data_IF_543226064477
#
_entry.id   IF_543226064477
#
_cell.length_a   1.000
_cell.length_b   1.000
_cell.length_c   1.000
_cell.angle_alpha   90.00
_cell.angle_beta   90.00
_cell.angle_gamma   90.00
#
_symmetry.space_group_name_H-M   'P 1'
#
loop_
_entity.id
_entity.type
_entity.pdbx_description
1 polymer ?
#
# COMPACT_ATOMS: atom_id res chain seq x y z
N UNK A 1 -4.20 -1.34 9.50
CA UNK A 1 -4.83 -2.13 8.32
C UNK A 1 -5.87 -1.48 7.90
N UNK A 2 -6.22 -0.71 6.37
CA UNK A 2 -6.61 0.39 5.81
C UNK A 2 -7.72 -0.48 5.33
N UNK A 3 -7.68 -1.67 4.43
CA UNK A 3 -8.90 -2.12 4.06
C UNK A 3 -10.32 -2.65 4.36
N UNK A 4 -10.12 -2.27 5.40
CA UNK A 4 -11.36 -2.85 6.38
C UNK A 4 -11.95 -1.94 5.95
N UNK A 5 -12.51 -0.72 6.26
CA UNK A 5 -13.53 -0.29 6.05
C UNK A 5 -14.80 -0.57 4.33
N UNK A 6 -13.62 -0.02 3.62
CA UNK A 6 -14.51 -0.05 1.95
C UNK A 6 -14.44 -1.78 2.02
N UNK A 7 -14.15 -3.02 2.37
CA UNK A 7 -14.13 -4.31 2.35
C UNK A 7 -15.98 -4.96 2.91
N UNK A 8 -16.06 -4.13 4.61
CA UNK A 8 -16.90 -4.38 5.68
C UNK A 8 -18.62 -3.40 4.65
N UNK A 9 -18.09 -2.11 4.12
CA UNK A 9 -19.33 -1.62 3.49
C UNK A 9 -19.51 -2.02 1.97
N UNK A 10 -18.49 -2.48 1.06
CA UNK A 10 -18.91 -3.39 0.30
C UNK A 10 -19.55 -4.46 0.21
N UNK A 11 -19.55 -5.01 1.51
CA UNK A 11 -20.18 -6.35 1.74
C UNK A 11 -21.89 -6.22 2.16
N UNK A 12 -21.70 -5.13 2.80
CA UNK A 12 -23.00 -4.58 3.21
C UNK A 12 -23.77 -3.91 1.64
N UNK A 13 -23.35 -3.66 0.26
CA UNK A 13 -23.77 -3.19 -0.67
C UNK A 13 -23.87 -1.39 -0.24
N UNK A 14 -22.67 -0.77 0.57
CA UNK A 14 -22.70 0.44 0.84
C UNK A 14 -21.60 1.36 0.28
N UNK A 15 -22.56 2.29 0.14
CA UNK A 15 -20.97 3.21 -0.53
C UNK A 15 -20.13 3.54 0.31
N UNK A 16 -18.30 3.75 0.12
CA UNK A 16 -17.56 3.41 0.51
C UNK A 16 -16.32 4.56 -0.37
N UNK A 17 -16.51 5.74 -1.36
CA UNK A 17 -15.40 6.26 -1.93
C UNK A 17 -14.84 7.45 -1.31
N UNK A 18 -15.18 7.73 -0.19
CA UNK A 18 -14.81 8.77 1.37
C UNK A 18 -13.52 7.82 1.38
N UNK A 19 -13.19 6.69 1.57
CA UNK A 19 -11.91 5.91 1.99
C UNK A 19 -11.38 5.88 0.86
N UNK A 20 -10.57 6.66 0.61
CA UNK A 20 -9.73 7.03 -0.69
C UNK A 20 -8.95 5.85 -0.45
N UNK A 21 -8.18 5.35 0.65
CA UNK A 21 -6.86 4.65 0.31
C UNK A 21 -7.36 3.34 1.19
N UNK A 22 -8.85 2.84 0.93
CA UNK A 22 -9.33 1.89 1.38
C UNK A 22 -10.06 0.83 -0.08
N UNK A 23 -9.21 -0.60 -0.32
CA UNK A 23 -9.93 -1.08 -1.15
C UNK A 23 -10.71 -2.63 -0.60
N UNK A 24 -12.10 -2.47 -1.58
CA UNK A 24 -12.91 -4.05 -1.09
C UNK A 24 -12.05 -5.15 -1.43
N UNK A 25 -11.32 -5.48 -0.70
CA UNK A 25 -10.43 -6.81 -1.53
C UNK A 25 -11.16 -8.14 -1.31
N UNK A 26 -12.36 -8.34 -1.06
CA UNK A 26 -13.21 -9.15 -1.64
C UNK A 26 -14.07 -8.81 -3.31
N UNK A 27 -13.88 -7.84 -3.08
CA UNK A 27 -14.55 -7.37 -4.41
C UNK A 27 -14.29 -7.95 -6.14
N UNK A 28 -14.67 -8.02 -6.67
CA UNK A 28 -14.65 -8.47 -8.12
C UNK A 28 -13.55 -7.72 -8.86
N UNK A 29 -13.66 -6.20 -8.93
CA UNK A 29 -13.04 -5.34 -9.44
C UNK A 29 -11.36 -5.19 -8.06
N UNK A 30 -11.21 -6.31 -7.39
CA UNK A 30 -9.60 -5.95 -6.77
C UNK A 30 -8.81 -7.08 -7.58
N UNK A 31 -8.26 -6.73 -8.56
CA UNK A 31 -7.40 -7.00 -9.63
C UNK A 31 -5.71 -7.34 -9.55
N UNK A 32 -5.22 -6.26 -8.32
CA UNK A 32 -3.40 -6.12 -8.44
C UNK A 32 -3.64 -6.69 -6.17
N UNK A 33 -3.94 -7.49 -5.93
CA UNK A 33 -3.40 -7.93 -4.35
C UNK A 33 -1.82 -7.71 -4.17
N UNK A 34 -2.55 -6.66 -3.20
CA UNK A 34 -0.66 -6.06 -2.25
C UNK A 34 -1.02 -5.53 -0.59
N UNK A 35 0.52 -5.62 0.01
CA UNK A 35 0.10 -4.95 1.48
C UNK A 35 1.20 -3.84 1.32
N UNK A 36 0.47 -2.86 2.50
CA UNK A 36 1.76 -2.16 1.87
C UNK A 36 1.65 -1.29 3.88
N UNK A 37 2.81 -1.49 4.49
CA UNK A 37 2.76 -0.75 5.84
C UNK A 37 4.12 0.49 5.98
N UNK A 38 4.15 1.14 6.94
CA UNK A 38 5.30 2.12 7.13
C UNK A 38 5.79 1.85 8.66
N UNK A 39 6.32 1.82 8.92
CA UNK A 39 7.07 2.33 10.09
C UNK A 39 8.04 3.35 10.13
N UNK A 40 8.91 3.21 11.29
CA UNK A 40 9.32 4.80 11.57
C UNK A 40 10.63 4.66 10.46
N UNK A 41 11.08 5.57 9.73
CA UNK A 41 12.00 6.14 8.88
C UNK A 41 11.53 4.94 7.63
N UNK A 42 10.23 4.31 7.44
CA UNK A 42 10.59 2.93 6.12
C UNK A 42 9.06 2.42 5.77
N UNK A 43 8.97 1.87 5.18
CA UNK A 43 8.50 1.63 4.56
C UNK A 43 8.55 -0.19 4.17
N UNK A 44 7.21 -1.29 4.00
CA UNK A 44 7.75 -2.13 2.80
C UNK A 44 6.43 -2.76 2.13
N UNK A 45 6.88 -2.76 0.92
CA UNK A 45 5.77 -3.16 -0.01
C UNK A 45 5.72 -4.78 -0.40
N UNK A 46 4.77 -5.18 -0.56
CA UNK A 46 4.42 -7.03 -0.81
C UNK A 46 3.43 -6.96 -1.74
N UNK A 47 3.64 -8.03 -2.91
CA UNK A 47 3.17 -8.24 -4.07
C UNK A 47 3.33 -10.10 -3.94
N UNK A 48 2.42 -10.44 -4.98
CA UNK A 48 2.49 -11.93 -5.84
C UNK A 48 4.05 -12.01 -5.93
N UNK A 49 4.71 -10.64 -6.37
CA UNK A 49 6.31 -10.64 -6.79
C UNK A 49 7.50 -11.40 -5.61
N UNK A 50 6.94 -10.39 -4.52
CA UNK A 50 8.17 -10.46 -3.55
C UNK A 50 7.72 -9.41 -2.37
N UNK A 51 8.56 -9.24 -1.43
CA UNK A 51 8.87 -7.96 -0.61
C UNK A 51 9.75 -6.92 -0.93
N UNK A 52 9.46 -6.13 -0.78
CA UNK A 52 10.76 -5.19 -0.47
C UNK A 52 10.88 -4.03 0.70
N UNK A 53 11.78 -4.00 1.63
CA UNK A 53 11.85 -3.16 2.74
C UNK A 53 12.49 -2.24 2.41
N UNK A 54 12.25 -0.86 2.44
CA UNK A 54 13.16 0.58 2.35
C UNK A 54 13.02 1.38 3.08
N UNK A 55 14.47 1.83 3.56
CA UNK A 55 14.79 2.73 4.61
C UNK A 55 15.00 3.87 4.23
N UNK A 56 14.09 4.94 4.80
CA UNK A 56 13.95 5.96 4.25
C UNK A 56 15.16 7.20 4.56
N UNK A 57 15.80 6.96 5.66
CA UNK A 57 17.08 7.27 6.22
C UNK A 57 18.01 7.26 5.67
N UNK A 58 18.58 6.10 5.03
CA UNK A 58 19.88 5.55 4.57
C UNK A 58 19.20 5.57 3.08
N UNK A 59 17.90 6.27 2.75
CA UNK A 59 17.80 5.61 1.04
C UNK A 59 18.05 4.56 0.84
N UNK A 60 18.25 3.52 1.04
CA UNK A 60 18.54 1.89 0.75
C UNK A 60 17.30 1.04 1.09
N UNK A 61 17.48 -0.42 0.37
CA UNK A 61 16.69 -1.68 0.58
C UNK A 61 16.95 -2.23 1.43
N UNK A 62 16.43 -2.82 2.78
CA UNK A 62 16.76 -3.16 3.88
C UNK A 62 16.69 -4.84 3.46
N UNK A 63 15.79 -5.04 2.69
CA UNK A 63 15.34 -6.61 2.49
C UNK A 63 14.64 -6.13 1.12
N UNK A 64 14.86 -7.84 0.21
CA UNK A 64 14.13 -7.97 -1.03
C UNK A 64 14.03 -9.01 -1.16
N UNK A 65 13.27 -10.05 -1.24
CA UNK A 65 12.95 -11.25 -1.68
C UNK A 65 12.01 -11.78 -2.29
N UNK A 66 11.83 -12.77 -3.35
CA UNK A 66 12.81 -13.42 -3.48
C UNK A 66 13.99 -13.07 -4.43
N UNK A 67 14.11 -12.27 -5.27
CA UNK A 67 14.86 -11.51 -6.24
C UNK A 67 14.62 -9.68 -6.21
N UNK A 68 15.70 -8.82 -6.17
CA UNK A 68 15.46 -7.49 -6.52
C UNK A 68 14.27 -6.84 -7.27
N UNK A 69 13.34 -5.88 -6.86
CA UNK A 69 12.40 -5.50 -7.81
C UNK A 69 12.29 -4.06 -7.90
N UNK A 70 12.57 -3.31 -9.18
CA UNK A 70 12.24 -1.91 -8.89
C UNK A 70 11.49 -1.22 -8.79
N UNK A 71 10.00 -2.46 -9.64
CA UNK A 71 8.89 -1.99 -9.04
C UNK A 71 8.11 -2.11 -8.35
N UNK A 72 8.67 -2.70 -7.19
CA UNK A 72 8.20 -2.94 -5.57
C UNK A 72 8.60 -1.26 -5.22
N UNK A 73 9.51 -1.44 -5.05
CA UNK A 73 10.44 0.06 -4.66
C UNK A 73 9.46 1.27 -5.07
N UNK A 74 9.03 1.69 -6.41
CA UNK A 74 8.31 2.12 -7.11
C UNK A 74 6.92 2.41 -6.85
N UNK A 75 6.43 1.46 -6.38
CA UNK A 75 4.83 1.73 -5.96
C UNK A 75 5.01 2.08 -4.44
N UNK A 76 5.78 1.35 -3.58
CA UNK A 76 6.10 2.24 -2.41
C UNK A 76 6.70 3.18 -2.22
N UNK A 77 7.06 3.78 -2.91
CA UNK A 77 7.66 5.47 -3.08
C UNK A 77 6.11 5.86 -3.32
N UNK A 78 5.58 5.79 -4.56
CA UNK A 78 4.40 6.48 -4.63
C UNK A 78 3.59 6.33 -3.75
N UNK A 79 3.06 5.18 -3.46
CA UNK A 79 1.58 5.43 -1.82
C UNK A 79 2.86 6.23 -1.04
N UNK A 80 3.67 6.55 -0.37
CA UNK A 80 4.14 7.40 0.72
C UNK A 80 3.77 8.47 -0.12
N UNK A 81 4.13 8.74 -0.92
CA UNK A 81 4.03 10.02 -1.92
C UNK A 81 2.98 10.63 -1.43
N UNK A 82 1.68 9.97 -2.40
CA UNK A 82 0.10 10.04 -2.43
C UNK A 82 -0.03 10.23 -0.90
N UNK A 83 -0.02 9.55 0.05
CA UNK A 83 0.03 9.61 1.56
C UNK A 83 0.18 11.18 2.05
N UNK A 84 1.27 11.29 1.89
CA UNK A 84 1.84 12.66 2.17
C UNK A 84 1.20 13.91 1.46
N UNK A 85 1.11 13.59 0.46
CA UNK A 85 0.39 14.71 -0.71
C UNK A 85 -1.26 15.06 -0.46
N UNK A 86 -1.70 13.51 0.12
CA UNK A 86 -3.15 13.94 0.78
C UNK A 86 -3.33 14.22 2.00
N UNK A 87 -2.32 14.16 2.88
CA UNK A 87 -1.95 14.89 4.59
C UNK A 87 -1.87 16.46 3.93
N UNK A 88 -1.09 17.09 2.84
CA UNK A 88 -0.61 18.15 2.89
C UNK A 88 -1.38 19.20 2.35
N UNK A 89 -2.28 18.60 1.69
CA UNK A 89 -3.62 19.00 1.03
C UNK A 89 -4.44 19.84 2.14
N UNK A 90 -4.94 18.84 3.38
CA UNK A 90 -5.90 18.87 3.99
C UNK A 90 -5.42 20.37 4.76
#
# INVERSE_FOLDING_TARGET
QTDLAATLLGQLGLEHTAFTFSRNVLGSDYKYPFAFYSFNNGFSFRDSTGVTVFDNNSGSILFDEPEADESRLDKGKAILQTVYDDLGNR
#
